data_IF_600231736044
#
_entry.id   IF_600231736044
#
_cell.length_a   1.000
_cell.length_b   1.000
_cell.length_c   1.000
_cell.angle_alpha   90.00
_cell.angle_beta   90.00
_cell.angle_gamma   90.00
#
_symmetry.space_group_name_H-M   'P 1'
#
loop_
_entity.id
_entity.type
_entity.pdbx_description
1 polymer ?
#
# COMPACT_ATOMS: atom_id res chain seq x y z
N UNK A 1 25.21 10.35 12.50
CA UNK A 1 24.04 10.88 11.70
C UNK A 1 23.70 9.17 11.03
N UNK A 2 22.39 8.54 11.77
CA UNK A 2 22.18 7.45 11.27
C UNK A 2 20.98 7.16 12.74
N UNK A 3 20.13 8.16 12.65
CA UNK A 3 18.69 7.33 13.15
C UNK A 3 17.50 8.03 12.21
N UNK A 4 17.51 8.99 11.22
CA UNK A 4 17.08 9.87 9.91
C UNK A 4 16.26 8.76 9.10
N UNK A 5 16.31 7.34 8.58
CA UNK A 5 15.76 6.46 7.58
C UNK A 5 14.52 5.52 7.86
N UNK A 6 14.23 5.72 9.01
CA UNK A 6 13.23 4.75 9.49
C UNK A 6 11.69 5.44 9.53
N UNK A 7 11.48 6.87 8.85
CA UNK A 7 10.24 7.98 9.02
C UNK A 7 9.65 7.73 7.75
N UNK A 8 10.76 7.06 6.61
CA UNK A 8 10.01 7.27 4.89
C UNK A 8 8.90 6.52 5.10
N UNK A 9 8.93 4.59 5.78
CA UNK A 9 8.11 3.73 5.14
C UNK A 9 6.52 3.92 6.21
N UNK A 10 6.68 4.62 7.29
CA UNK A 10 5.34 5.08 7.90
C UNK A 10 4.52 6.03 6.88
N UNK A 11 5.03 6.94 6.35
CA UNK A 11 4.58 8.25 6.04
C UNK A 11 3.86 7.60 4.81
N UNK A 12 3.94 6.93 3.67
CA UNK A 12 3.25 6.75 2.24
C UNK A 12 2.36 5.62 2.92
N UNK A 13 2.30 5.18 4.06
CA UNK A 13 1.13 3.98 4.24
C UNK A 13 -0.13 4.88 5.36
N UNK A 14 0.36 5.52 6.17
CA UNK A 14 -0.39 6.96 6.78
C UNK A 14 -1.03 7.69 5.68
N UNK A 15 0.01 8.16 4.48
CA UNK A 15 -0.81 9.53 3.49
C UNK A 15 -2.03 8.23 2.74
N UNK A 16 -1.49 7.04 2.80
CA UNK A 16 -2.92 6.25 1.67
C UNK A 16 -3.75 6.13 2.63
N UNK A 17 -3.97 5.66 3.90
CA UNK A 17 -4.69 5.50 4.92
C UNK A 17 -6.00 6.99 4.85
N UNK A 18 -5.03 7.95 5.12
CA UNK A 18 -5.61 9.51 4.88
C UNK A 18 -6.55 9.31 3.74
N UNK A 19 -6.13 9.08 2.50
CA UNK A 19 -6.37 9.37 1.11
C UNK A 19 -7.76 8.95 1.62
N UNK A 20 -7.73 7.26 1.26
CA UNK A 20 -8.87 6.48 1.10
C UNK A 20 -10.02 6.95 2.11
N UNK A 21 -9.80 7.03 2.98
CA UNK A 21 -10.74 7.73 4.26
C UNK A 21 -11.74 9.06 3.87
N UNK A 22 -10.59 9.82 3.28
CA UNK A 22 -10.86 11.10 2.88
C UNK A 22 -11.53 11.72 1.77
N UNK A 23 -10.92 10.86 0.76
CA UNK A 23 -10.97 11.30 -1.10
C UNK A 23 -9.93 9.97 -1.79
N UNK A 24 -11.00 9.47 -2.25
CA UNK A 24 -10.39 8.14 -3.10
C UNK A 24 -10.08 8.67 -4.00
N UNK A 25 -10.10 9.41 -4.95
CA UNK A 25 -9.60 9.77 -6.10
C UNK A 25 -8.06 9.68 -5.93
N UNK A 26 -7.56 10.41 -4.76
CA UNK A 26 -6.33 10.85 -4.45
C UNK A 26 -5.35 9.42 -3.63
N UNK A 27 -6.01 8.41 -3.13
CA UNK A 27 -5.78 7.23 -2.75
C UNK A 27 -5.17 6.23 -4.23
N UNK A 28 -5.75 6.80 -5.40
CA UNK A 28 -4.76 5.96 -6.47
C UNK A 28 -3.76 6.32 -6.78
N UNK A 29 -3.04 7.86 -6.29
CA UNK A 29 -1.59 7.89 -6.42
C UNK A 29 -0.71 7.75 -4.61
N UNK A 30 -1.59 7.95 -3.71
CA UNK A 30 -0.92 7.88 -2.44
C UNK A 30 -1.12 6.98 -2.22
N UNK A 31 -1.88 5.38 -2.51
CA UNK A 31 -1.86 4.19 -2.17
C UNK A 31 -0.96 3.64 -3.48
N UNK A 32 -0.08 3.98 -4.22
CA UNK A 32 0.93 3.58 -5.16
C UNK A 32 1.66 2.75 -4.34
N UNK A 33 2.33 1.53 -4.71
CA UNK A 33 3.00 0.36 -4.56
C UNK A 33 4.36 0.95 -5.73
N UNK A 34 5.20 1.41 -5.27
CA UNK A 34 6.06 1.60 -6.63
C UNK A 34 6.68 0.15 -7.18
N UNK A 35 6.79 -0.57 -8.01
CA UNK A 35 7.26 -1.74 -8.83
C UNK A 35 8.83 -1.68 -8.08
N UNK A 36 9.44 -2.63 -8.04
CA UNK A 36 10.97 -2.46 -7.35
C UNK A 36 11.79 -1.76 -8.17
N UNK A 37 12.74 -1.91 -7.80
CA UNK A 37 14.28 -2.34 -8.84
C UNK A 37 14.25 -3.58 -9.06
N UNK A 38 14.42 -4.13 -10.33
CA UNK A 38 14.74 -5.53 -10.86
C UNK A 38 16.05 -5.86 -10.29
N UNK A 39 15.88 -6.93 -9.49
CA UNK A 39 16.95 -7.72 -8.83
C UNK A 39 18.06 -8.65 -9.84
N UNK A 40 19.57 -7.66 -9.68
CA UNK A 40 19.98 -8.27 -10.60
C UNK A 40 20.44 -9.63 -10.71
N UNK A 41 20.07 -9.89 -12.55
CA UNK A 41 19.94 -10.87 -13.22
C UNK A 41 19.07 -11.89 -12.97
N UNK A 42 17.94 -11.23 -12.53
CA UNK A 42 16.40 -11.63 -12.54
C UNK A 42 15.50 -11.51 -14.00
N UNK A 43 14.67 -12.00 -13.80
CA UNK A 43 13.87 -11.94 -15.24
C UNK A 43 12.62 -10.88 -15.05
N UNK A 44 12.69 -9.96 -16.00
CA UNK A 44 11.91 -8.86 -16.07
C UNK A 44 10.64 -9.13 -16.44
N UNK A 45 10.09 -10.37 -16.76
CA UNK A 45 8.26 -10.77 -16.88
C UNK A 45 8.07 -11.43 -16.27
N UNK A 46 9.04 -11.96 -14.66
CA UNK A 46 8.46 -12.48 -13.38
C UNK A 46 8.25 -11.08 -12.22
N UNK A 47 6.79 -11.18 -11.98
CA UNK A 47 6.77 -9.94 -11.45
C UNK A 47 7.75 -10.38 -9.66
N UNK A 48 7.77 -11.15 -8.87
CA UNK A 48 8.63 -11.29 -7.99
C UNK A 48 9.97 -11.19 -8.01
N UNK A 49 10.76 -11.07 -9.03
CA UNK A 49 11.83 -10.54 -9.76
C UNK A 49 12.41 -9.10 -9.22
N UNK A 50 11.26 -8.08 -8.73
CA UNK A 50 11.42 -6.93 -8.50
C UNK A 50 11.71 -6.88 -6.37
N UNK A 51 12.68 -6.25 -6.06
CA UNK A 51 12.75 -5.55 -4.89
C UNK A 51 11.94 -4.70 -4.75
N UNK A 52 11.27 -4.74 -3.72
CA UNK A 52 10.08 -3.77 -3.29
C UNK A 52 10.86 -2.29 -2.94
N UNK A 53 10.57 -0.96 -3.75
CA UNK A 53 11.21 0.12 -3.34
C UNK A 53 10.76 0.83 -1.93
N UNK A 54 10.39 0.00 -1.16
CA UNK A 54 9.81 0.56 0.27
C UNK A 54 9.75 -0.96 0.96
N UNK A 55 10.91 -0.17 2.33
CA UNK A 55 10.57 -1.32 3.49
C UNK A 55 9.39 -1.61 3.70
N UNK A 56 8.31 -1.99 3.10
CA UNK A 56 6.75 -2.45 3.77
C UNK A 56 6.88 -3.66 3.20
N UNK A 57 6.39 -4.46 4.88
CA UNK A 57 6.27 -5.80 4.89
C UNK A 57 4.82 -6.48 3.71
N UNK A 58 5.53 -7.96 3.70
CA UNK A 58 4.26 -8.31 2.41
C UNK A 58 2.95 -7.80 2.90
N UNK A 59 2.40 -8.03 4.02
CA UNK A 59 1.08 -7.34 4.40
C UNK A 59 0.58 -5.94 4.18
N UNK A 60 2.08 -5.15 4.75
CA UNK A 60 1.38 -3.48 4.72
C UNK A 60 1.45 -3.23 2.55
N UNK A 61 2.55 -4.04 2.11
CA UNK A 61 1.84 -3.67 0.23
C UNK A 61 0.58 -4.63 -0.27
N UNK A 62 0.06 -5.61 0.41
CA UNK A 62 -1.29 -5.39 0.38
C UNK A 62 -2.16 -4.82 0.51
N UNK A 63 -2.14 -3.73 1.33
CA UNK A 63 -2.83 -2.72 1.95
C UNK A 63 -2.79 -1.92 1.53
N UNK A 64 -1.42 -1.79 1.08
CA UNK A 64 -1.62 -0.11 -0.07
C UNK A 64 -2.20 -0.66 -1.52
N UNK A 65 -1.90 -2.01 -2.03
CA UNK A 65 -2.36 -2.35 -3.60
C UNK A 65 -4.50 -2.28 -3.28
N UNK A 66 -4.75 -2.66 -2.31
CA UNK A 66 -6.02 -2.58 -1.90
C UNK A 66 -6.78 -1.29 -2.16
N UNK A 67 -5.80 -0.18 -0.95
CA UNK A 67 -5.85 0.86 -0.91
C UNK A 67 -6.38 1.80 -2.50
N UNK A 68 -5.04 1.46 -3.44
CA UNK A 68 -5.25 1.81 -4.53
C UNK A 68 -6.15 1.77 -5.37
N UNK A 69 -6.36 -0.02 -5.32
CA UNK A 69 -7.70 -0.44 -5.86
C UNK A 69 -8.99 0.49 -5.75
N UNK A 70 -9.09 0.63 -4.56
CA UNK A 70 -10.32 1.15 -3.79
C UNK A 70 -10.26 3.23 -4.31
N UNK A 71 -8.89 3.62 -4.65
CA UNK A 71 -8.72 4.89 -5.14
C UNK A 71 -9.16 4.85 -6.51
N UNK A 72 -8.88 3.68 -7.68
CA UNK A 72 -8.92 4.13 -8.99
C UNK A 72 -10.31 3.51 -9.12
N UNK A 73 -11.01 2.75 -8.91
CA UNK A 73 -12.51 1.92 -9.00
C UNK A 73 -13.97 2.52 -8.36
N UNK A 74 -13.27 2.92 -6.70
CA UNK A 74 -14.27 3.49 -6.03
C UNK A 74 -15.03 4.57 -6.02
N UNK A 75 -14.30 5.91 -6.38
CA UNK A 75 -15.06 6.78 -7.13
C UNK A 75 -15.95 6.57 -8.50
N UNK A 76 -16.01 5.60 -9.52
CA UNK A 76 -16.71 5.33 -10.05
C UNK A 76 -18.23 4.42 -9.98
N UNK A 77 -17.74 3.66 -8.72
CA UNK A 77 -18.85 2.68 -8.37
C UNK A 77 -19.69 3.20 -7.34
N UNK A 78 -20.87 2.80 -6.94
CA UNK A 78 -22.21 3.05 -6.33
C UNK A 78 -21.96 2.99 -4.80
N UNK A 79 -22.28 3.45 -4.07
CA UNK A 79 -22.17 3.94 -2.53
C UNK A 79 -21.65 2.09 -1.71
N UNK A 80 -23.05 1.06 -1.98
CA UNK A 80 -22.37 -0.07 -1.30
C UNK A 80 -21.03 -0.89 -1.85
N UNK A 81 -20.77 -0.98 -2.94
CA UNK A 81 -19.57 -1.37 -3.85
C UNK A 81 -18.60 -0.93 -3.11
N UNK A 82 -18.16 0.98 -3.37
CA UNK A 82 -17.64 1.76 -2.71
C UNK A 82 -17.14 1.37 -1.48
N UNK A 83 -18.10 1.34 -0.41
CA UNK A 83 -18.12 1.05 0.82
C UNK A 83 -16.86 -0.63 1.40
N UNK A 84 -17.41 -1.49 0.37
CA UNK A 84 -16.90 -2.57 0.15
C UNK A 84 -15.08 -2.73 -0.09
N UNK A 85 -15.02 -1.93 -0.89
CA UNK A 85 -13.33 -1.35 -1.26
C UNK A 85 -12.68 -0.72 0.14
N UNK A 86 -13.47 0.14 0.73
CA UNK A 86 -12.67 0.78 1.69
C UNK A 86 -12.69 0.01 2.71
N UNK A 87 -13.65 -1.11 3.01
CA UNK A 87 -13.82 -2.29 4.17
C UNK A 87 -12.43 -2.99 3.89
N UNK A 88 -12.36 -3.52 2.54
CA UNK A 88 -11.44 -4.56 1.99
C UNK A 88 -9.90 -3.68 2.35
N UNK A 89 -9.79 -2.19 2.25
CA UNK A 89 -8.40 -1.89 2.27
C UNK A 89 -8.11 -1.85 4.06
N UNK A 90 -9.34 -1.77 4.48
CA UNK A 90 -9.22 -1.43 6.67
C UNK A 90 -9.09 -2.48 6.80
N UNK A 91 -9.44 -3.58 6.27
CA UNK A 91 -8.89 -5.28 6.97
C UNK A 91 -7.63 -5.62 6.91
N UNK A 92 -6.97 -5.23 5.65
CA UNK A 92 -5.52 -5.42 4.89
C UNK A 92 -5.02 -4.46 5.76
N UNK A 93 -5.06 -3.14 6.29
CA UNK A 93 -4.08 -2.34 6.98
C UNK A 93 -4.06 -2.90 8.36
N UNK A 94 -5.24 -3.32 9.18
CA UNK A 94 -5.23 -4.23 10.27
C UNK A 94 -4.28 -4.91 10.57
N UNK A 95 -4.37 -5.39 9.00
CA UNK A 95 -3.25 -7.17 9.69
C UNK A 95 -1.62 -6.60 9.08
N UNK A 96 -1.69 -5.31 8.41
CA UNK A 96 -0.30 -4.91 8.15
C UNK A 96 0.42 -4.45 9.35
N UNK A 97 -0.45 -3.60 10.19
CA UNK A 97 -0.02 -2.68 11.65
C UNK A 97 0.35 -4.03 12.43
N UNK A 98 -0.49 -4.90 12.97
CA UNK A 98 -0.25 -6.39 13.28
C UNK A 98 0.87 -7.01 13.16
N UNK A 99 1.20 -7.20 11.99
CA UNK A 99 2.57 -7.73 11.87
C UNK A 99 3.47 -6.75 11.81
N UNK A 100 3.64 -5.23 11.97
CA UNK A 100 4.61 -4.77 11.96
C UNK A 100 4.98 -4.18 13.80
N UNK A 101 3.75 -4.49 14.13
CA UNK A 101 3.91 -4.31 15.92
C UNK A 101 4.75 -6.08 16.41
N UNK A 102 4.36 -7.24 15.41
CA UNK A 102 5.32 -8.18 15.92
C UNK A 102 6.58 -8.51 15.09
N UNK A 103 7.02 -7.48 14.32
CA UNK A 103 8.53 -7.35 13.91
C UNK A 103 9.67 -6.71 15.19
N UNK A 104 10.59 -7.63 15.88
CA UNK A 104 11.32 -7.25 16.71
C UNK A 104 12.35 -6.16 16.16
#
# INVERSE_FOLDING_TARGET
>A
MLFLLLAAAASSLNACESAVRTDLPSAAIACRVPFGTLRQGADAADASSYDPIDDLTPTCREAMRAGQVAGWFGPAMPIAIRRGYVRQFEEKLAICRKSLAASP
#
